data_IF_267270487431
#
_entry.id   IF_267270487431
#
_cell.length_a   1.000
_cell.length_b   1.000
_cell.length_c   1.000
_cell.angle_alpha   90.00
_cell.angle_beta   90.00
_cell.angle_gamma   90.00
#
_symmetry.space_group_name_H-M   'P 1'
#
loop_
_entity.id
_entity.type
_entity.pdbx_description
1 polymer ?
#
# COMPACT_ATOMS: atom_id res chain seq x y z
N UNK A 1 -7.62 5.25 -0.98
CA UNK A 1 -7.69 6.22 -2.23
C UNK A 1 -6.63 5.92 -3.44
N UNK A 2 -5.39 6.33 -3.16
CA UNK A 2 -4.29 6.21 -4.11
C UNK A 2 -4.43 5.23 -5.29
N UNK A 3 -4.69 3.71 -4.80
CA UNK A 3 -4.66 2.71 -6.19
C UNK A 3 -6.48 3.37 -6.89
N UNK A 4 -7.07 3.42 -6.55
CA UNK A 4 -8.74 4.23 -7.65
C UNK A 4 -7.90 4.90 -8.63
N UNK A 5 -7.15 6.29 -7.91
CA UNK A 5 -6.60 7.54 -8.79
C UNK A 5 -5.22 6.76 -9.74
N UNK A 6 -4.34 5.54 -9.54
CA UNK A 6 -3.15 5.24 -9.75
C UNK A 6 -4.00 4.56 -11.41
N UNK A 7 -4.85 3.68 -10.96
CA UNK A 7 -5.39 2.74 -11.93
C UNK A 7 -6.16 3.69 -13.21
N UNK A 8 -6.89 4.73 -12.57
CA UNK A 8 -7.55 5.60 -13.68
C UNK A 8 -6.65 6.69 -14.44
N UNK A 9 -5.33 6.87 -13.64
CA UNK A 9 -4.40 7.78 -14.17
C UNK A 9 -4.18 6.90 -15.22
N UNK A 10 -3.87 5.29 -15.15
CA UNK A 10 -2.76 4.19 -15.77
C UNK A 10 -3.84 4.34 -16.89
N UNK A 11 -5.04 4.45 -16.96
CA UNK A 11 -6.13 3.93 -17.79
C UNK A 11 -6.30 5.05 -19.10
N UNK A 12 -5.94 6.22 -18.78
CA UNK A 12 -5.68 7.61 -19.12
C UNK A 12 -4.53 7.87 -19.97
N UNK A 13 -3.60 6.97 -19.58
CA UNK A 13 -2.32 7.10 -19.89
C UNK A 13 -1.46 8.60 -19.31
N UNK A 14 -1.88 9.22 -18.15
CA UNK A 14 -1.64 10.10 -18.00
C UNK A 14 -0.54 10.16 -16.51
N UNK A 15 0.61 9.62 -16.64
CA UNK A 15 2.20 9.33 -16.38
C UNK A 15 2.36 9.77 -15.15
N UNK A 16 2.66 11.09 -14.87
CA UNK A 16 2.57 11.82 -13.98
C UNK A 16 2.05 11.72 -12.70
N UNK A 17 0.79 11.30 -13.19
CA UNK A 17 -0.57 11.04 -12.05
C UNK A 17 -0.66 9.99 -11.17
N UNK A 18 -0.25 8.50 -12.39
CA UNK A 18 0.07 7.87 -11.56
C UNK A 18 1.37 7.45 -11.39
N UNK A 19 2.16 8.20 -11.66
CA UNK A 19 3.71 8.22 -10.81
C UNK A 19 3.17 8.80 -9.35
N UNK A 20 2.82 9.96 -9.57
CA UNK A 20 2.22 10.71 -8.12
C UNK A 20 0.89 9.65 -6.61
N UNK A 21 0.44 8.66 -7.80
CA UNK A 21 -0.25 8.23 -6.49
C UNK A 21 0.33 6.87 -6.30
N UNK A 22 1.01 6.85 -6.91
CA UNK A 22 2.24 5.17 -6.76
C UNK A 22 2.93 5.86 -5.37
N UNK A 23 3.61 7.17 -5.51
CA UNK A 23 4.36 7.36 -4.80
C UNK A 23 3.56 7.66 -3.51
N UNK A 24 2.39 8.57 -3.20
CA UNK A 24 1.74 8.33 -1.90
C UNK A 24 1.21 6.88 -1.48
N UNK A 25 1.11 5.84 -2.36
CA UNK A 25 0.72 5.22 -1.75
C UNK A 25 2.11 4.37 -1.18
N UNK A 26 3.26 4.71 -1.65
CA UNK A 26 4.17 4.18 -1.06
C UNK A 26 5.12 4.57 0.47
N UNK A 27 4.33 5.89 0.74
CA UNK A 27 4.22 6.82 1.51
C UNK A 27 3.28 6.54 2.36
N UNK A 28 2.36 6.16 2.38
CA UNK A 28 0.97 5.65 3.26
C UNK A 28 1.71 4.21 3.53
N UNK A 29 1.83 3.21 3.18
CA UNK A 29 2.27 2.03 3.32
C UNK A 29 3.41 2.20 4.44
N UNK A 30 4.64 2.87 4.13
CA UNK A 30 5.38 3.16 5.00
C UNK A 30 5.17 3.88 6.41
N UNK A 31 3.72 4.63 6.68
CA UNK A 31 3.82 5.23 7.32
C UNK A 31 2.96 3.80 8.16
N UNK A 32 2.15 2.89 7.59
CA UNK A 32 1.66 1.85 8.38
C UNK A 32 3.02 0.83 8.78
N UNK A 33 4.14 0.61 8.49
CA UNK A 33 4.81 -0.12 8.69
C UNK A 33 5.51 0.24 9.85
N UNK A 34 5.43 1.59 10.48
CA UNK A 34 6.05 1.87 11.67
C UNK A 34 4.82 1.89 13.05
N UNK A 35 3.64 1.68 13.04
CA UNK A 35 2.33 1.60 13.79
C UNK A 35 1.71 -0.26 13.83
N UNK A 36 1.25 -0.17 15.63
CA UNK A 36 1.08 -1.82 15.08
C UNK A 36 -0.51 -2.01 14.62
N UNK A 37 -0.91 -3.33 13.89
CA UNK A 37 -1.96 -3.20 13.38
C UNK A 37 -3.10 -3.48 13.74
N UNK A 38 -3.55 -2.54 13.49
CA UNK A 38 -5.18 -2.94 14.10
C UNK A 38 -5.83 -3.81 13.22
N UNK A 39 -6.85 -4.81 13.66
CA UNK A 39 -7.71 -5.59 12.29
C UNK A 39 -8.40 -4.46 11.66
N UNK A 40 -8.58 -3.17 11.61
CA UNK A 40 -9.12 -2.51 10.69
C UNK A 40 -8.03 -1.96 9.58
N UNK A 41 -6.81 -1.14 9.68
CA UNK A 41 -5.79 -1.93 9.04
C UNK A 41 -5.35 -2.74 8.33
N UNK A 42 -5.42 -3.27 8.84
CA UNK A 42 -5.18 -5.72 8.41
C UNK A 42 -6.21 -5.54 7.61
N UNK A 43 -7.34 -5.39 7.42
CA UNK A 43 -8.39 -4.83 6.44
C UNK A 43 -8.39 -4.08 5.47
N UNK A 44 -7.90 -2.74 5.79
CA UNK A 44 -7.38 -1.39 4.32
C UNK A 44 -6.54 -2.53 3.86
N UNK A 45 -5.78 -2.99 4.54
CA UNK A 45 -4.41 -3.91 3.14
C UNK A 45 -4.58 -4.91 2.24
N UNK A 46 -5.98 -5.82 2.88
CA UNK A 46 -6.67 -6.73 2.41
C UNK A 46 -7.23 -6.21 1.14
N UNK A 47 -8.29 -5.41 1.31
CA UNK A 47 -8.61 -4.83 0.39
C UNK A 47 -7.86 -4.11 -0.70
N UNK A 48 -6.93 -3.08 -0.23
CA UNK A 48 -5.96 -2.62 -1.10
C UNK A 48 -5.44 -4.13 -2.32
N UNK A 49 -4.76 -4.88 -1.46
CA UNK A 49 -4.23 -6.01 -2.79
C UNK A 49 -5.70 -6.19 -3.31
N UNK A 50 -6.21 -6.92 -3.10
CA UNK A 50 -7.84 -7.18 -3.70
C UNK A 50 -7.86 -6.10 -4.68
N UNK A 51 -8.26 -4.81 -4.77
CA UNK A 51 -8.24 -3.93 -5.49
C UNK A 51 -7.36 -3.79 -6.86
N UNK A 52 -5.88 -3.83 -6.26
CA UNK A 52 -4.73 -3.51 -7.10
C UNK A 52 -4.91 -5.09 -8.08
N UNK A 53 -5.45 -6.41 -7.49
CA UNK A 53 -5.20 -7.29 -8.66
C UNK A 53 -5.95 -7.59 -9.38
N UNK A 54 -7.42 -6.83 -8.94
CA UNK A 54 -8.42 -7.06 -9.73
C UNK A 54 -8.19 -5.89 -10.94
N UNK A 55 -7.97 -4.94 -10.32
CA UNK A 55 -8.22 -3.37 -11.36
C UNK A 55 -6.42 -3.52 -11.94
N UNK A 56 -5.45 -3.95 -11.86
CA UNK A 56 -4.05 -3.99 -12.84
C UNK A 56 -3.34 -5.21 -13.49
N UNK A 57 -2.74 -5.52 -14.47
CA UNK A 57 -2.17 -6.85 -14.80
C UNK A 57 -0.97 -6.02 -15.28
N UNK A 58 -0.23 -7.51 -15.43
CA UNK A 58 1.12 -7.23 -16.22
C UNK A 58 1.01 -6.66 -17.42
N UNK A 59 2.79 -5.08 -17.19
CA UNK A 59 2.43 -5.03 -18.40
C UNK A 59 3.94 -5.06 -19.03
N UNK A 60 3.91 -5.51 -20.38
CA UNK A 60 5.05 -5.89 -20.78
C UNK A 60 6.15 -7.04 -20.56
N UNK A 61 5.60 -8.03 -19.80
CA UNK A 61 6.07 -9.27 -19.06
C UNK A 61 6.36 -8.55 -17.69
N UNK A 62 6.45 -7.07 -17.37
CA UNK A 62 7.18 -6.77 -15.81
C UNK A 62 5.85 -6.68 -15.08
N UNK A 63 6.19 -6.35 -13.75
CA UNK A 63 5.62 -6.53 -12.70
C UNK A 63 4.79 -5.58 -12.46
N UNK A 64 3.18 -5.36 -12.39
CA UNK A 64 2.66 -4.08 -12.57
C UNK A 64 3.75 -3.05 -11.53
N UNK A 65 3.79 -1.87 -11.56
CA UNK A 65 4.50 -0.86 -10.01
C UNK A 65 3.67 -1.38 -8.73
N UNK A 66 2.17 -0.74 -9.38
CA UNK A 66 1.25 -1.05 -7.82
C UNK A 66 1.03 -2.34 -7.23
N UNK A 67 1.16 -3.74 -8.61
CA UNK A 67 1.04 -4.90 -7.52
C UNK A 67 2.84 -4.98 -6.89
N UNK A 68 3.66 -4.89 -7.31
CA UNK A 68 4.56 -4.61 -7.04
C UNK A 68 4.82 -4.37 -5.37
N UNK A 69 4.41 -3.00 -5.32
CA UNK A 69 4.30 -1.83 -4.02
C UNK A 69 3.58 -2.52 -2.66
N UNK A 70 2.58 -2.91 -3.25
CA UNK A 70 1.76 -4.17 -2.37
C UNK A 70 2.22 -5.70 -1.93
N UNK A 71 2.48 -5.77 -2.78
CA UNK A 71 3.25 -7.48 -2.69
C UNK A 71 4.75 -7.23 -1.88
N UNK A 72 5.65 -6.48 -2.39
CA UNK A 72 6.60 -6.01 -1.78
C UNK A 72 6.32 -5.90 0.45
N UNK A 73 5.36 -4.52 0.27
CA UNK A 73 5.36 -4.60 2.27
C UNK A 73 4.01 -5.58 2.57
N UNK A 74 3.92 -6.79 1.89
CA UNK A 74 2.84 -7.74 2.63
C UNK A 74 3.82 -8.67 2.93
N UNK A 75 5.27 -8.98 1.95
CA UNK A 75 5.87 -9.89 2.38
C UNK A 75 6.82 -9.83 3.28
N UNK A 76 7.35 -8.12 3.48
CA UNK A 76 7.75 -7.41 5.01
C UNK A 76 7.56 -7.77 6.43
N UNK A 77 5.49 -7.68 5.78
CA UNK A 77 5.29 -7.75 7.23
C UNK A 77 4.01 -8.61 7.26
N UNK A 78 4.36 -9.97 6.67
CA UNK A 78 3.25 -10.73 6.14
C UNK A 78 3.03 -11.80 7.69
N UNK A 79 4.32 -11.64 8.42
CA UNK A 79 3.70 -12.36 10.17
C UNK A 79 2.74 -11.71 10.55
N UNK A 80 2.77 -10.31 10.71
CA UNK A 80 1.99 -9.30 11.50
C UNK A 80 0.90 -9.16 10.91
N UNK A 81 0.29 -9.34 9.06
CA UNK A 81 -0.35 -9.20 8.70
C UNK A 81 -1.59 -10.63 8.55
N UNK A 82 -0.21 -11.68 8.60
CA UNK A 82 -1.50 -12.96 8.26
C UNK A 82 -2.17 -13.59 9.76
N UNK A 83 -2.24 -12.69 10.53
CA UNK A 83 -2.48 -13.32 12.10
C UNK A 83 -4.00 -13.76 11.90
N UNK A 84 -5.15 -13.62 11.08
CA UNK A 84 -6.39 -14.21 10.58
C UNK A 84 -5.97 -14.99 9.26
N UNK A 85 -5.45 -15.19 8.69
CA UNK A 85 -5.30 -15.85 7.69
C UNK A 85 -5.62 -15.03 6.44
N UNK A 86 -6.17 -14.21 6.62
CA UNK A 86 -6.78 -13.30 5.50
C UNK A 86 -5.77 -13.08 4.24
N UNK A 87 -4.40 -12.70 4.48
CA UNK A 87 -3.33 -12.71 3.62
C UNK A 87 -3.28 -14.54 2.46
N UNK A 88 -3.91 -15.44 3.47
CA UNK A 88 -3.95 -16.71 3.15
C UNK A 88 -5.04 -17.04 1.96
N UNK A 89 -6.49 -16.48 2.34
CA UNK A 89 -7.13 -16.11 1.52
C UNK A 89 -7.50 -15.22 0.70
N UNK A 90 -6.79 -14.37 0.48
CA UNK A 90 -6.22 -13.77 -0.79
C UNK A 90 -4.98 -14.58 -1.63
N UNK A 91 -4.25 -15.14 -1.19
CA UNK A 91 -3.35 -16.03 -1.67
C UNK A 91 -3.98 -17.09 -2.99
N UNK A 92 -5.49 -17.72 -2.15
CA UNK A 92 -5.91 -18.15 -2.81
C UNK A 92 -7.01 -17.79 -3.90
N UNK A 93 -7.64 -16.74 -3.60
CA UNK A 93 -8.08 -16.24 -4.72
C UNK A 93 -7.19 -15.40 -5.92
N UNK A 94 -6.26 -15.04 -5.77
CA UNK A 94 -5.31 -14.45 -6.47
C UNK A 94 -4.25 -15.01 -6.58
N UNK A 95 -4.10 -15.89 -7.78
CA UNK A 95 -2.97 -16.79 -8.08
C UNK A 95 -1.60 -15.72 -8.40
N UNK A 96 -1.96 -15.12 -9.33
CA UNK A 96 -0.80 -14.01 -9.08
C UNK A 96 0.24 -13.60 -8.15
N UNK A 97 -1.28 -12.72 -7.16
CA UNK A 97 -0.64 -12.21 -6.03
C UNK A 97 0.02 -13.90 -5.42
N UNK A 98 -0.35 -14.35 -5.01
CA UNK A 98 0.90 -15.78 -4.50
C UNK A 98 1.86 -16.16 -5.24
N UNK A 99 2.04 -16.10 -6.31
CA UNK A 99 3.34 -16.25 -6.89
C UNK A 99 4.23 -14.98 -6.83
N UNK A 100 3.68 -13.71 -6.60
CA UNK A 100 4.25 -12.59 -6.37
C UNK A 100 4.99 -12.33 -5.35
N UNK A 101 4.06 -12.80 -4.19
CA UNK A 101 4.18 -12.91 -3.05
C UNK A 101 5.60 -14.25 -2.84
N UNK A 102 5.31 -14.99 -3.15
CA UNK A 102 6.11 -16.24 -3.00
C UNK A 102 7.60 -15.86 -3.22
N UNK A 103 7.42 -15.04 -4.62
CA UNK A 103 9.01 -14.75 -5.43
C UNK A 103 9.95 -13.32 -4.34
N UNK A 104 9.05 -12.76 -3.72
CA UNK A 104 9.32 -11.31 -2.88
C UNK A 104 10.06 -12.17 -1.58
N UNK A 105 9.24 -13.27 -1.09
CA UNK A 105 9.74 -13.90 0.22
C UNK A 105 11.04 -14.62 -0.14
N UNK A 106 11.16 -15.31 -1.12
CA UNK A 106 12.50 -16.34 -1.10
C UNK A 106 13.77 -15.07 -1.68
N UNK A 107 13.54 -13.28 -2.19
CA UNK A 107 14.03 -12.86 -2.43
C UNK A 107 14.77 -12.37 -1.17
N UNK A 108 13.54 -12.39 -0.22
CA UNK A 108 14.16 -12.07 1.73
C UNK A 108 15.08 -12.62 2.56
N UNK A 109 14.78 -13.71 1.74
CA UNK A 109 15.62 -14.81 2.54
C UNK A 109 16.74 -15.04 1.92
N UNK A 110 17.12 -15.56 0.83
CA UNK A 110 17.93 -14.87 -0.21
C UNK A 110 19.26 -13.78 1.15
N UNK A 111 18.66 -12.46 0.78
CA UNK A 111 19.25 -11.17 1.52
C UNK A 111 19.40 -11.68 2.82
N UNK A 112 18.87 -11.85 3.16
CA UNK A 112 19.26 -12.04 4.87
C UNK A 112 20.19 -13.20 5.18
N UNK A 113 20.47 -14.46 4.11
CA UNK A 113 21.26 -14.87 4.52
C UNK A 113 22.90 -14.61 3.94
N UNK A 114 23.04 -13.58 3.25
CA UNK A 114 24.10 -12.93 2.36
C UNK A 114 24.10 -11.87 3.19
N UNK A 115 23.42 -11.09 4.20
CA UNK A 115 24.05 -10.07 4.66
C UNK A 115 23.96 -10.31 6.38
N UNK A 116 25.06 -10.72 6.98
CA UNK A 116 25.38 -10.33 8.36
C UNK A 116 25.49 -9.19 8.77
N UNK A 117 25.36 -8.01 7.93
CA UNK A 117 25.27 -6.50 8.60
C UNK A 117 24.65 -5.85 7.67
N UNK A 118 24.03 -5.00 8.90
CA UNK A 118 23.65 -3.46 8.02
C UNK A 118 22.18 -2.91 7.60
N UNK A 119 21.16 -2.82 8.42
CA UNK A 119 19.77 -2.43 7.84
C UNK A 119 19.71 -0.78 7.53
N UNK A 120 19.82 -1.12 6.54
CA UNK A 120 19.36 0.37 5.39
C UNK A 120 18.16 0.72 5.79
N UNK A 121 17.51 1.55 5.81
CA UNK A 121 16.18 2.11 5.72
C UNK A 121 15.89 2.34 4.51
N UNK A 122 15.24 1.20 3.57
CA UNK A 122 14.74 0.89 2.40
C UNK A 122 13.19 0.38 2.44
N UNK A 123 12.32 0.91 2.48
CA UNK A 123 11.31 0.16 1.57
C UNK A 123 11.39 -0.56 0.54
N UNK A 124 11.87 -1.68 0.94
CA UNK A 124 11.70 -2.25 -0.48
C UNK A 124 12.52 -2.31 -1.84
N UNK A 125 13.94 -1.62 -1.83
CA UNK A 125 15.09 -1.40 -2.41
C UNK A 125 14.39 -0.33 -3.52
N UNK A 126 13.31 0.51 -3.14
CA UNK A 126 12.92 2.17 -4.00
C UNK A 126 13.59 2.80 -2.89
N UNK A 127 14.44 3.84 -3.75
CA UNK A 127 14.96 5.17 -3.50
C UNK A 127 13.75 5.82 -3.25
N UNK A 128 13.38 6.08 -1.82
CA UNK A 128 12.53 7.16 -1.13
C UNK A 128 13.05 8.65 -1.18
N UNK A 129 12.52 9.54 -1.89
CA UNK A 129 12.84 11.16 -2.41
C UNK A 129 12.02 11.63 -1.00
N UNK A 130 12.83 11.17 0.19
CA UNK A 130 12.08 12.48 1.57
C UNK A 130 12.82 13.61 1.76
N UNK A 131 12.14 14.70 1.59
CA UNK A 131 12.23 15.82 1.77
C UNK A 131 12.89 17.19 0.07
N UNK A 132 10.78 17.18 -0.46
CA UNK A 132 10.88 18.57 -0.81
C UNK A 132 9.59 19.22 0.00
N UNK A 133 10.05 21.02 0.08
CA UNK A 133 8.93 21.24 1.14
C UNK A 133 7.49 21.18 0.12
N UNK A 134 6.66 20.97 1.07
CA UNK A 134 4.99 21.32 0.63
C UNK A 134 4.90 22.33 -0.07
N UNK A 135 4.77 22.68 -1.39
CA UNK A 135 4.02 24.02 -2.41
C UNK A 135 3.28 24.46 -1.30
N UNK A 136 3.06 25.58 -0.97
CA UNK A 136 2.52 26.72 -0.36
C UNK A 136 0.68 26.68 -0.62
N UNK A 137 0.52 25.65 -1.97
CA UNK A 137 -1.23 25.86 -2.60
C UNK A 137 -1.88 24.58 -1.95
N UNK A 138 -1.07 23.58 -0.98
CA UNK A 138 -2.16 22.41 -0.94
C UNK A 138 -2.98 22.80 0.37
N UNK A 139 -3.85 22.99 -0.43
CA UNK A 139 -5.43 22.70 0.99
C UNK A 139 -5.46 21.95 2.00
N UNK A 140 -5.04 22.62 3.29
CA UNK A 140 -5.17 21.91 4.27
C UNK A 140 -6.12 20.83 4.69
N UNK A 141 -5.92 19.67 4.43
CA UNK A 141 -7.57 18.44 4.81
C UNK A 141 -8.34 18.62 6.12
N UNK A 142 -9.18 19.35 5.92
CA UNK A 142 -10.24 19.62 7.22
C UNK A 142 -10.18 18.05 7.82
N UNK A 143 -10.27 18.31 9.30
CA UNK A 143 -10.61 16.99 9.87
C UNK A 143 -12.08 16.38 9.43
N UNK A 144 -11.91 15.03 8.44
CA UNK A 144 -12.83 14.48 8.65
C UNK A 144 -13.02 13.18 9.63
N UNK A 145 -13.73 14.05 10.80
CA UNK A 145 -14.25 12.89 12.05
C UNK A 145 -14.45 13.92 12.97
N UNK A 146 -14.96 14.43 13.82
CA UNK A 146 -15.70 14.76 14.99
C UNK A 146 -16.84 14.54 14.65
N UNK A 147 -17.90 13.28 15.58
CA UNK A 147 -19.22 13.86 15.72
C UNK A 147 -19.97 14.72 16.62
N UNK A 148 -20.90 15.56 16.47
CA UNK A 148 -21.94 15.80 17.56
C UNK A 148 -23.28 16.02 16.30
N UNK A 149 -24.16 14.67 16.91
CA UNK A 149 -25.24 14.45 16.91
C UNK A 149 -25.52 15.30 18.09
N UNK A 150 -26.61 16.45 17.85
CA UNK A 150 -27.73 16.81 18.87
C UNK A 150 -28.69 17.22 18.23
N UNK A 151 -29.61 16.25 18.30
CA UNK A 151 -30.97 16.22 18.33
C UNK A 151 -31.73 17.63 18.54
N UNK A 152 -32.75 17.83 17.87
CA UNK A 152 -33.30 19.18 18.31
C UNK A 152 -34.34 19.29 19.33
N UNK A 153 -34.67 20.22 19.94
CA UNK A 153 -36.09 21.04 20.58
C UNK A 153 -35.90 22.72 20.48
N UNK A 154 -36.90 22.75 19.56
CA UNK A 154 -38.54 22.91 20.01
C UNK A 154 -38.55 24.55 20.41
N UNK A 155 -39.74 25.04 19.66
CA UNK A 155 -39.86 26.18 19.97
C UNK A 155 -40.54 26.89 21.45
N UNK A 156 -39.80 27.65 21.29
CA UNK A 156 -41.42 29.05 22.00
C UNK A 156 -40.47 30.66 22.09
#
# INVERSE_FOLDING_TARGET
MHPKVYVLASYWVIEKLSELALDRLLCTLQAFQDTEYDPQQVQYIVELISYVYENTCFRFGEQEPMRRAVTRFTALELTRLNTRRDISKLMGNYGDFACDLLSDLTRNVKLAEVGGGIQHKYLAGIEIHTGGPQPSNCVQEYQWGSPNINFGTGAE
#
